data_IF_051311400661
#
_entry.id   IF_051311400661
#
_cell.length_a   1.000
_cell.length_b   1.000
_cell.length_c   1.000
_cell.angle_alpha   90.00
_cell.angle_beta   90.00
_cell.angle_gamma   90.00
#
_symmetry.space_group_name_H-M   'P 1'
#
loop_
_entity.id
_entity.type
_entity.pdbx_description
1 polymer ?
#
# COMPACT_ATOMS: atom_id res chain seq x y z
N UNK A 1 -1.55 0.69 -4.05
CA UNK A 1 -2.65 -0.14 -4.92
C UNK A 1 -3.07 -1.33 -4.56
N UNK A 2 -4.00 -1.91 -5.62
CA UNK A 2 -4.50 -3.28 -5.01
C UNK A 2 -6.03 -2.96 -4.97
N UNK A 3 -6.85 -3.74 -5.05
CA UNK A 3 -8.50 -3.40 -4.68
C UNK A 3 -9.05 -2.99 -3.28
N UNK A 4 -7.91 -3.09 -1.81
CA UNK A 4 -7.96 -2.80 -0.91
C UNK A 4 -7.42 -1.39 -0.76
N UNK A 5 -7.09 -1.06 -1.64
CA UNK A 5 -6.90 0.50 -1.92
C UNK A 5 -7.92 1.43 -1.57
N UNK A 6 -8.63 0.79 -2.21
CA UNK A 6 -10.01 1.59 -2.70
C UNK A 6 -10.47 1.82 -1.14
N UNK A 7 -10.37 1.33 -0.22
CA UNK A 7 -11.36 1.82 1.30
C UNK A 7 -10.36 2.98 1.83
N UNK A 8 -10.46 3.90 2.04
CA UNK A 8 -10.22 5.23 2.87
C UNK A 8 -10.08 4.87 4.18
N UNK A 9 -10.78 3.89 4.73
CA UNK A 9 -10.43 3.69 6.35
C UNK A 9 -9.21 3.06 6.58
N UNK A 10 -8.97 1.85 5.49
CA UNK A 10 -8.00 1.18 5.63
C UNK A 10 -6.43 1.71 4.95
N UNK A 11 -6.48 2.97 4.47
CA UNK A 11 -5.38 3.36 3.82
C UNK A 11 -5.20 4.45 5.22
N UNK A 12 -6.27 5.17 5.70
CA UNK A 12 -5.80 5.87 6.76
C UNK A 12 -5.08 5.57 7.94
N UNK A 13 -5.58 4.45 8.34
CA UNK A 13 -5.37 3.32 9.72
C UNK A 13 -3.83 3.22 9.07
N UNK A 14 -3.64 2.82 7.79
CA UNK A 14 -2.30 2.32 7.21
C UNK A 14 -1.06 3.73 8.41
N UNK A 15 -1.51 4.86 6.93
CA UNK A 15 -0.94 5.95 7.39
C UNK A 15 -0.55 6.37 9.33
N UNK A 16 -1.92 5.87 9.76
CA UNK A 16 -1.66 5.88 11.28
C UNK A 16 -0.39 5.37 11.89
N UNK A 17 -0.63 4.21 11.78
CA UNK A 17 -0.20 3.10 12.47
C UNK A 17 1.44 3.14 11.94
N UNK A 18 1.13 3.37 10.44
CA UNK A 18 3.07 3.09 10.06
C UNK A 18 3.94 4.68 10.47
N UNK A 19 2.96 6.00 10.22
CA UNK A 19 3.31 7.34 10.74
C UNK A 19 4.18 7.37 9.61
N UNK A 20 3.42 7.42 8.57
CA UNK A 20 4.16 7.88 7.47
C UNK A 20 2.97 8.90 6.48
N UNK A 21 3.34 9.37 5.32
CA UNK A 21 1.90 9.38 4.23
C UNK A 21 1.78 8.57 3.41
N UNK A 22 0.90 7.82 3.26
CA UNK A 22 0.43 6.93 2.01
C UNK A 22 -0.25 7.69 1.11
N UNK A 23 0.03 7.70 -0.21
CA UNK A 23 0.00 7.73 -1.22
C UNK A 23 -1.20 6.50 -2.52
N UNK A 24 -2.49 7.34 -2.72
CA UNK A 24 -2.91 6.07 -3.27
C UNK A 24 -2.96 7.36 -5.33
N UNK A 25 -2.38 6.15 -5.91
CA UNK A 25 -2.75 6.38 -7.26
C UNK A 25 -4.35 6.28 -7.63
N UNK A 26 -4.62 7.14 -8.81
CA UNK A 26 -5.94 7.33 -9.21
C UNK A 26 -6.65 5.86 -10.02
N UNK A 27 -5.78 5.42 -10.25
CA UNK A 27 -5.68 3.69 -11.21
C UNK A 27 -4.85 2.70 -10.01
N UNK A 28 -5.65 2.03 -9.19
CA UNK A 28 -5.19 1.33 -8.45
C UNK A 28 -4.63 -0.08 -8.58
N UNK A 29 -5.18 -0.28 -9.60
CA UNK A 29 -4.85 -1.66 -10.67
C UNK A 29 -3.73 -1.82 -11.45
N UNK A 30 -2.57 -1.79 -10.89
CA UNK A 30 -1.62 -1.24 -11.29
C UNK A 30 -1.14 -2.80 -11.89
N UNK A 31 -1.07 -3.91 -11.48
CA UNK A 31 -0.45 -5.12 -12.21
C UNK A 31 -0.98 -5.36 -13.49
N UNK A 32 -2.55 -5.08 -14.02
CA UNK A 32 -2.82 -5.22 -15.28
C UNK A 32 -2.15 -4.14 -16.34
N UNK A 33 -2.03 -2.84 -15.64
CA UNK A 33 -1.46 -1.74 -16.21
C UNK A 33 0.31 -1.70 -16.44
N UNK A 34 0.99 -2.75 -15.33
CA UNK A 34 2.18 -3.21 -15.51
C UNK A 34 2.72 -4.13 -16.75
N UNK A 35 1.73 -5.29 -17.24
CA UNK A 35 1.72 -5.88 -18.15
C UNK A 35 1.23 -5.15 -19.50
N UNK A 36 0.28 -4.45 -18.98
CA UNK A 36 0.04 -3.45 -20.58
C UNK A 36 1.71 -2.70 -21.02
N UNK A 37 2.43 -2.19 -19.54
CA UNK A 37 3.61 -1.03 -19.98
C UNK A 37 4.46 -2.32 -20.73
N UNK A 38 4.59 -2.85 -20.54
CA UNK A 38 5.85 -3.81 -20.91
C UNK A 38 5.43 -4.60 -22.04
N UNK A 39 3.92 -4.90 -22.66
CA UNK A 39 4.28 -5.33 -23.97
C UNK A 39 4.21 -4.07 -25.12
N UNK A 40 3.44 -3.08 -24.61
CA UNK A 40 3.19 -1.77 -25.39
C UNK A 40 4.71 -0.67 -25.46
N UNK A 41 5.59 -1.31 -24.54
CA UNK A 41 7.02 -0.78 -24.91
C UNK A 41 7.78 -1.70 -25.67
N UNK A 42 7.38 -2.98 -25.97
CA UNK A 42 8.16 -4.04 -26.62
C UNK A 42 7.81 -3.88 -27.97
N UNK A 43 6.58 -3.49 -28.10
CA UNK A 43 6.12 -3.12 -29.89
C UNK A 43 5.71 -1.75 -30.31
N UNK A 44 6.68 -0.70 -29.26
CA UNK A 44 6.75 0.63 -29.78
C UNK A 44 5.23 1.19 -29.37
N UNK A 45 4.30 0.72 -29.25
CA UNK A 45 3.03 2.01 -28.64
C UNK A 45 3.71 2.77 -27.71
N UNK A 46 4.30 2.90 -26.85
CA UNK A 46 5.27 3.61 -25.96
C UNK A 46 6.31 3.89 -26.42
N UNK A 47 7.19 5.02 -26.95
CA UNK A 47 8.90 5.23 -26.73
C UNK A 47 9.78 4.38 -25.94
N UNK A 48 9.22 5.43 -24.25
CA UNK A 48 10.40 5.37 -23.66
C UNK A 48 9.38 4.78 -21.91
N UNK A 49 10.30 4.88 -20.66
CA UNK A 49 9.68 4.93 -19.48
C UNK A 49 9.20 6.58 -18.73
N UNK A 50 9.79 7.14 -20.04
CA UNK A 50 8.97 8.78 -19.76
C UNK A 50 8.00 9.29 -19.93
N UNK A 51 7.56 8.72 -21.22
CA UNK A 51 6.06 8.66 -21.73
C UNK A 51 5.04 7.84 -20.24
N UNK A 52 5.95 6.68 -19.89
CA UNK A 52 4.61 6.67 -19.14
C UNK A 52 4.60 6.83 -17.85
N UNK A 53 5.63 7.54 -17.01
CA UNK A 53 5.74 8.47 -15.86
C UNK A 53 4.50 9.21 -15.78
N UNK A 54 3.95 9.60 -17.38
CA UNK A 54 2.70 10.77 -17.80
C UNK A 54 1.56 9.90 -16.78
N UNK A 55 1.23 8.63 -17.01
CA UNK A 55 0.15 7.87 -16.70
C UNK A 55 -0.48 8.24 -14.90
N UNK A 56 1.00 8.02 -14.90
CA UNK A 56 0.98 7.78 -13.16
C UNK A 56 -0.04 9.14 -12.75
N UNK A 57 -0.98 9.26 -11.74
CA UNK A 57 -1.67 10.37 -10.91
C UNK A 57 -2.03 10.26 -9.60
N UNK A 58 -1.38 11.25 -8.35
CA UNK A 58 -1.76 10.79 -7.59
C UNK A 58 -3.65 11.27 -7.71
N UNK A 59 -4.61 10.19 -6.78
CA UNK A 59 -5.68 10.50 -6.44
C UNK A 59 -5.49 11.36 -5.06
N UNK A 60 -5.21 10.77 -4.02
CA UNK A 60 -5.35 11.17 -2.56
C UNK A 60 -3.74 10.58 -2.31
N UNK A 61 -3.69 11.67 -0.52
CA UNK A 61 -2.47 11.56 0.03
C UNK A 61 -3.75 11.39 1.58
N UNK A 62 -3.03 10.15 2.30
CA UNK A 62 -3.20 9.90 3.86
C UNK A 62 -1.94 10.10 4.88
N UNK A 63 -2.00 11.45 5.69
CA UNK A 63 -1.69 12.05 5.91
C UNK A 63 -1.29 11.33 7.58
N UNK A 64 -0.64 10.70 8.20
CA UNK A 64 -0.85 10.36 9.86
C UNK A 64 -1.50 11.22 10.44
N UNK A 65 -2.79 10.90 10.77
CA UNK A 65 -3.50 11.76 11.93
C UNK A 65 -3.21 11.13 13.43
N UNK A 66 -3.23 9.64 13.57
CA UNK A 66 -2.73 9.39 15.15
C UNK A 66 -1.54 9.75 15.99
N UNK A 67 -2.00 10.73 16.81
CA UNK A 67 -1.17 10.39 17.86
C UNK A 67 -0.06 9.45 18.68
N UNK A 68 1.35 9.66 18.21
CA UNK A 68 2.31 8.40 18.93
C UNK A 68 1.69 7.75 20.11
N UNK A 69 1.25 7.84 20.92
CA UNK A 69 1.08 7.63 22.65
C UNK A 69 -0.15 6.27 21.93
N UNK A 70 -1.24 6.52 21.56
CA UNK A 70 -2.31 5.76 20.62
C UNK A 70 -1.59 4.69 19.49
N UNK A 71 -1.20 5.33 18.66
CA UNK A 71 -0.20 4.40 17.83
C UNK A 71 0.65 3.13 18.40
N UNK A 72 1.28 3.60 19.27
CA UNK A 72 2.26 2.76 20.01
C UNK A 72 1.21 1.77 21.18
N UNK A 73 0.48 2.32 21.68
CA UNK A 73 -0.67 1.48 22.22
C UNK A 73 -1.60 0.59 21.26
N UNK A 74 -1.64 0.69 19.85
CA UNK A 74 -2.54 0.10 19.06
C UNK A 74 -1.66 -1.05 18.49
N UNK A 75 -0.12 -0.44 18.41
CA UNK A 75 0.63 -1.60 18.13
C UNK A 75 1.51 -2.41 18.87
N UNK A 76 1.06 -2.52 20.04
CA UNK A 76 1.33 -3.16 21.41
C UNK A 76 0.44 -4.37 21.33
N UNK A 77 -1.15 -4.13 21.29
CA UNK A 77 -1.71 -4.98 21.22
C UNK A 77 -1.75 -6.00 20.17
N UNK A 78 -1.65 -5.34 19.11
CA UNK A 78 -1.18 -6.47 18.06
C UNK A 78 0.10 -7.50 18.45
N UNK A 79 0.81 -6.73 18.64
CA UNK A 79 2.03 -7.55 19.09
C UNK A 79 2.03 -8.58 20.06
N UNK A 80 0.95 -8.46 20.99
CA UNK A 80 0.30 -9.00 21.90
C UNK A 80 -0.19 -10.00 21.53
N UNK A 81 -1.44 -9.93 20.61
CA UNK A 81 -2.20 -10.45 20.00
C UNK A 81 -1.40 -11.98 19.36
N UNK A 82 -0.38 -11.85 18.13
CA UNK A 82 0.31 -11.78 17.08
C UNK A 82 1.20 -13.36 17.92
N UNK A 83 1.79 -13.05 19.65
CA UNK A 83 2.33 -13.82 20.00
C UNK A 83 1.43 -14.82 20.69
N UNK A 84 0.03 -14.76 20.90
CA UNK A 84 -1.20 -15.82 21.34
C UNK A 84 -1.82 -16.28 20.20
N UNK A 85 -1.53 -15.58 18.76
CA UNK A 85 -2.01 -16.69 17.40
C UNK A 85 -0.59 -17.88 16.73
N UNK A 86 0.96 -17.00 17.48
CA UNK A 86 1.44 -17.93 17.40
C UNK A 86 1.50 -19.43 18.23
N UNK A 87 1.18 -20.19 17.94
CA UNK A 87 1.46 -21.94 18.15
C UNK A 87 3.16 -22.16 18.34
N UNK A 88 3.39 -22.34 19.30
CA UNK A 88 5.02 -23.62 19.01
C UNK A 88 4.64 -24.48 18.15
N UNK A 89 4.95 -25.02 17.08
CA UNK A 89 5.31 -26.21 16.27
C UNK A 89 6.05 -26.89 17.29
N UNK A 90 5.49 -27.73 18.35
CA UNK A 90 6.06 -28.68 18.97
C UNK A 90 6.89 -29.88 17.47
N UNK A 91 8.25 -28.81 17.04
CA UNK A 91 9.72 -29.80 16.56
C UNK A 91 9.68 -30.80 17.41
N UNK A 92 8.75 -31.80 17.62
CA UNK A 92 9.71 -33.32 17.87
C UNK A 92 11.08 -33.48 17.02
#
# INVERSE_FOLDING_TARGET
DGGAAANDFLMQFQADILGVPVLRPKDIETTALGAAYLAGLAVGIWRDLAELERFWQLDRVFEPALGAGKREELYAGWKSALRRALSRDEAG
#
